data_IF_717883054493
#
_entry.id   IF_717883054493
#
_cell.length_a   1.000
_cell.length_b   1.000
_cell.length_c   1.000
_cell.angle_alpha   90.00
_cell.angle_beta   90.00
_cell.angle_gamma   90.00
#
_symmetry.space_group_name_H-M   'P 1'
#
loop_
_entity.id
_entity.type
_entity.pdbx_description
1 polymer ?
#
# COMPACT_ATOMS: atom_id res chain seq x y z
N UNK A 1 -17.94 -8.11 8.16
CA UNK A 1 -17.84 -8.20 6.85
C UNK A 1 -17.94 -7.86 6.07
N UNK A 2 -17.67 -6.45 5.34
CA UNK A 2 -17.76 -5.83 4.47
C UNK A 2 -18.32 -6.37 2.98
N UNK A 3 -19.45 -6.84 2.30
CA UNK A 3 -19.19 -8.10 0.97
C UNK A 3 -18.34 -7.32 0.06
N UNK A 4 -17.41 -6.15 0.15
CA UNK A 4 -16.64 -5.32 -0.75
C UNK A 4 -15.35 -5.69 -0.43
N UNK A 5 -15.07 -6.26 0.87
CA UNK A 5 -13.55 -6.43 1.21
C UNK A 5 -12.83 -7.36 0.76
N UNK A 6 -11.59 -7.26 0.31
CA UNK A 6 -10.88 -8.79 -0.33
C UNK A 6 -10.50 -9.43 0.45
N UNK A 7 -10.91 -10.94 -0.10
CA UNK A 7 -10.46 -11.94 1.10
C UNK A 7 -9.32 -11.98 1.48
N UNK A 8 -8.37 -11.88 0.68
CA UNK A 8 -6.57 -11.45 0.69
C UNK A 8 -6.44 -10.60 0.64
N UNK A 9 -5.15 -9.54 0.96
CA UNK A 9 -4.48 -8.62 0.76
C UNK A 9 -3.31 -9.14 0.30
N UNK A 10 -2.76 -8.13 -1.05
CA UNK A 10 -1.33 -7.89 -1.34
C UNK A 10 -0.90 -9.25 -1.99
N UNK A 11 0.11 -8.96 -2.93
CA UNK A 11 1.34 -9.73 -2.64
C UNK A 11 2.65 -9.02 -1.69
N UNK A 12 3.25 -10.26 -0.53
CA UNK A 12 4.11 -9.87 0.10
C UNK A 12 4.91 -10.60 -0.02
N UNK A 13 6.19 -10.26 0.07
CA UNK A 13 7.96 -11.03 0.42
C UNK A 13 8.49 -11.74 1.30
N UNK A 14 8.45 -12.72 1.29
CA UNK A 14 8.51 -13.84 3.02
C UNK A 14 10.11 -13.07 2.94
N UNK A 15 10.46 -12.31 4.05
CA UNK A 15 12.27 -11.98 4.28
C UNK A 15 12.63 -12.80 5.32
N UNK A 16 11.63 -13.61 6.51
CA UNK A 16 12.35 -14.69 7.37
C UNK A 16 10.95 -15.07 7.94
N UNK A 17 11.44 -15.85 8.35
CA UNK A 17 11.00 -17.39 9.35
C UNK A 17 11.25 -17.63 10.65
N UNK A 18 10.63 -17.45 11.60
CA UNK A 18 11.43 -17.16 13.37
C UNK A 18 11.22 -18.80 13.47
N UNK A 19 11.55 -19.15 14.70
CA UNK A 19 11.69 -20.26 15.89
C UNK A 19 10.67 -20.92 15.59
N UNK A 20 9.44 -20.58 15.65
CA UNK A 20 8.13 -20.67 15.89
C UNK A 20 7.64 -20.57 14.72
N UNK A 21 8.16 -21.26 13.64
CA UNK A 21 7.72 -21.23 12.01
C UNK A 21 6.90 -19.71 11.52
N UNK A 22 6.33 -18.82 12.41
CA UNK A 22 5.83 -18.04 11.47
C UNK A 22 6.77 -17.16 10.83
N UNK A 23 5.88 -16.52 9.52
CA UNK A 23 6.76 -15.81 8.56
C UNK A 23 6.62 -14.29 9.01
N UNK A 24 7.48 -13.26 8.97
CA UNK A 24 7.70 -12.17 8.87
C UNK A 24 7.73 -11.36 7.28
N UNK A 25 6.64 -10.78 6.82
CA UNK A 25 6.50 -10.29 5.49
C UNK A 25 7.13 -8.84 5.35
N UNK A 26 7.34 -8.10 3.94
CA UNK A 26 7.86 -7.36 3.60
C UNK A 26 6.60 -7.20 2.35
N UNK A 27 6.49 -5.74 2.53
CA UNK A 27 5.27 -5.21 1.38
C UNK A 27 5.89 -4.85 0.53
N UNK A 28 4.99 -4.36 -0.81
CA UNK A 28 5.63 -3.71 -1.72
C UNK A 28 6.55 -2.24 -1.91
N UNK A 29 6.08 -1.73 -0.95
CA UNK A 29 7.19 -0.71 -0.02
C UNK A 29 8.38 -0.54 0.09
N UNK A 30 9.03 -2.35 0.94
CA UNK A 30 9.85 -2.54 1.14
C UNK A 30 9.79 -2.86 2.50
N UNK A 31 8.87 -2.25 3.17
CA UNK A 31 8.11 -1.66 4.33
C UNK A 31 8.16 -3.40 5.24
N UNK A 32 8.89 -3.90 6.54
CA UNK A 32 8.30 -5.47 7.32
C UNK A 32 6.81 -5.21 7.71
N UNK A 33 6.19 -6.01 7.55
CA UNK A 33 4.56 -5.91 8.30
C UNK A 33 5.07 -6.41 9.64
N UNK A 34 4.65 -5.20 10.50
CA UNK A 34 5.13 -5.77 12.01
C UNK A 34 4.34 -7.51 12.47
N UNK A 35 3.43 -7.39 12.29
CA UNK A 35 2.63 -8.70 12.33
C UNK A 35 3.33 -10.54 11.73
N UNK A 36 3.44 -11.02 12.53
CA UNK A 36 4.04 -12.02 12.25
C UNK A 36 3.03 -13.44 11.73
N UNK A 37 2.75 -13.65 10.63
CA UNK A 37 1.70 -14.56 10.38
C UNK A 37 2.09 -16.28 9.73
N UNK A 38 1.39 -16.79 10.42
CA UNK A 38 1.93 -17.95 10.66
C UNK A 38 1.31 -19.01 8.69
N UNK A 39 1.78 -20.06 8.53
CA UNK A 39 2.04 -20.71 7.53
C UNK A 39 0.26 -20.56 6.95
N UNK A 40 -0.91 -20.84 7.70
CA UNK A 40 -2.31 -21.04 7.54
C UNK A 40 -2.95 -19.52 7.16
N UNK A 41 -2.32 -18.73 7.27
CA UNK A 41 -3.12 -17.43 6.80
C UNK A 41 -2.37 -17.01 5.65
N UNK A 42 -1.47 -17.85 5.01
CA UNK A 42 -0.89 -17.22 3.90
C UNK A 42 -0.86 -18.05 2.81
N UNK A 43 -1.49 -17.50 1.99
CA UNK A 43 -1.70 -18.48 0.31
C UNK A 43 -0.61 -18.13 -0.66
N UNK A 44 0.36 -19.01 -0.84
CA UNK A 44 1.25 -19.20 -1.85
C UNK A 44 1.09 -18.77 -3.06
N UNK A 45 1.44 -17.56 -3.93
CA UNK A 45 1.09 -17.50 -5.59
C UNK A 45 2.40 -17.88 -5.75
N UNK A 46 1.87 -18.41 -7.22
CA UNK A 46 2.70 -19.45 -7.69
C UNK A 46 3.68 -18.75 -9.05
N UNK A 47 2.78 -17.38 -9.45
CA UNK A 47 3.39 -16.18 -10.00
C UNK A 47 4.25 -15.80 -9.06
N UNK A 48 5.50 -15.45 -9.65
CA UNK A 48 6.35 -14.10 -9.25
C UNK A 48 5.80 -13.33 -9.46
N UNK A 49 5.05 -12.27 -8.43
CA UNK A 49 4.72 -10.74 -8.02
C UNK A 49 5.06 -10.13 -9.40
N UNK A 50 5.22 -9.16 -9.74
CA UNK A 50 5.45 -7.98 -10.51
C UNK A 50 5.87 -6.85 -9.60
N UNK A 51 6.61 -7.01 -8.15
CA UNK A 51 6.80 -6.10 -7.46
C UNK A 51 7.30 -5.42 -7.58
N UNK A 52 8.71 -6.08 -9.02
CA UNK A 52 9.54 -5.15 -9.73
C UNK A 52 8.66 -4.69 -11.22
N UNK A 53 7.63 -4.69 -11.62
CA UNK A 53 6.88 -3.86 -12.61
C UNK A 53 7.27 -2.20 -12.05
N UNK A 54 8.27 -1.69 -13.04
CA UNK A 54 8.39 -0.12 -12.77
C UNK A 54 7.26 1.08 -12.88
N UNK A 55 6.14 0.30 -11.69
CA UNK A 55 5.48 1.72 -11.67
C UNK A 55 5.58 1.96 -10.33
N UNK A 56 6.65 3.43 -10.88
CA UNK A 56 6.72 4.42 -9.37
C UNK A 56 6.11 4.09 -8.33
N UNK A 57 6.09 3.31 -7.23
CA UNK A 57 5.27 3.74 -6.13
C UNK A 57 5.60 5.38 -5.44
N UNK A 58 4.22 5.69 -5.10
CA UNK A 58 4.53 7.20 -4.81
C UNK A 58 3.35 6.94 -3.20
N UNK A 59 3.84 7.39 -2.01
CA UNK A 59 3.13 7.88 -0.72
C UNK A 59 3.01 8.82 -0.07
N UNK A 60 2.03 8.74 0.16
CA UNK A 60 0.94 9.78 0.74
C UNK A 60 1.52 10.61 1.67
N UNK A 61 1.93 11.31 2.01
CA UNK A 61 2.65 11.94 3.43
C UNK A 61 1.38 12.49 4.36
N UNK A 62 0.88 13.24 3.55
CA UNK A 62 -0.20 14.53 4.02
C UNK A 62 -1.42 14.72 2.91
N UNK A 63 -2.63 15.19 3.44
CA UNK A 63 -3.38 16.01 2.67
C UNK A 63 -3.90 17.42 3.20
N UNK A 64 -3.26 18.33 2.29
CA UNK A 64 -2.53 19.60 2.27
C UNK A 64 -4.09 20.99 2.63
N UNK A 65 -4.49 20.49 1.04
CA UNK A 65 -5.69 21.37 0.57
C UNK A 65 -7.10 20.44 0.11
N UNK A 66 -8.30 21.15 0.51
CA UNK A 66 -9.27 20.93 -0.48
C UNK A 66 -10.13 21.46 -1.50
N UNK A 67 -10.25 21.43 -2.55
CA UNK A 67 -11.25 22.32 -3.33
C UNK A 67 -12.32 21.90 -3.71
N UNK A 68 -13.38 22.77 -4.12
CA UNK A 68 -14.71 22.50 -4.67
C UNK A 68 -14.69 21.99 -6.44
N UNK A 69 -14.97 20.91 -7.18
CA UNK A 69 -13.72 20.71 -8.71
C UNK A 69 -15.24 21.86 -9.57
N UNK A 70 -14.69 23.29 -9.95
CA UNK A 70 -15.71 23.63 -10.91
C UNK A 70 -16.98 22.74 -11.59
N UNK A 71 -18.12 22.89 -11.99
CA UNK A 71 -19.30 22.49 -12.37
C UNK A 71 -19.16 20.62 -11.62
N UNK A 72 -18.83 20.63 -10.57
CA UNK A 72 -19.64 19.43 -10.20
C UNK A 72 -20.19 19.90 -8.31
N UNK A 73 -21.08 19.46 -7.82
CA UNK A 73 -21.86 19.86 -6.66
C UNK A 73 -21.43 18.92 -5.82
N UNK A 74 -20.61 18.64 -5.01
CA UNK A 74 -20.31 17.84 -3.96
C UNK A 74 -19.05 17.23 -4.03
N UNK A 75 -17.95 17.29 -5.53
CA UNK A 75 -17.03 16.92 -5.36
C UNK A 75 -16.10 18.22 -5.27
N UNK A 76 -14.69 17.29 -4.65
CA UNK A 76 -13.97 17.74 -3.73
C UNK A 76 -12.39 16.96 -4.76
N UNK A 77 -11.48 18.24 -4.67
CA UNK A 77 -10.13 17.75 -5.45
C UNK A 77 -9.21 17.45 -4.19
N UNK A 78 -7.98 17.30 -3.97
CA UNK A 78 -7.68 17.36 -2.63
C UNK A 78 -5.51 17.13 -2.88
N UNK A 79 -5.23 18.26 -2.70
CA UNK A 79 -4.02 18.22 -3.14
C UNK A 79 -2.81 17.55 -1.96
N UNK A 80 -2.25 16.52 -3.05
CA UNK A 80 -1.37 15.59 -1.79
C UNK A 80 -0.10 16.19 -1.77
N UNK A 81 0.65 16.02 -0.40
CA UNK A 81 2.06 15.87 0.14
C UNK A 81 2.57 14.58 -0.27
N UNK A 82 3.35 14.30 -1.06
CA UNK A 82 4.16 13.29 -1.37
C UNK A 82 5.08 13.24 -0.41
N UNK A 83 5.76 11.58 0.19
CA UNK A 83 6.60 11.50 0.99
C UNK A 83 7.76 11.24 0.89
N UNK A 84 9.11 12.07 1.14
CA UNK A 84 10.09 11.96 0.25
C UNK A 84 10.27 13.54 -0.63
N UNK A 85 9.31 13.91 -1.34
CA UNK A 85 9.34 15.17 -2.43
C UNK A 85 8.83 16.02 -1.56
N UNK A 86 9.34 17.51 -2.12
CA UNK A 86 9.26 18.73 -1.80
C UNK A 86 7.74 19.42 -1.97
N UNK A 87 7.42 20.31 -1.58
CA UNK A 87 5.75 21.17 -1.62
C UNK A 87 5.75 21.39 -3.26
N UNK A 88 7.16 21.98 -3.32
CA UNK A 88 6.81 22.08 -5.22
C UNK A 88 6.43 21.31 -6.19
N UNK A 89 6.34 19.64 -5.58
CA UNK A 89 5.94 18.50 -6.16
C UNK A 89 4.45 18.30 -5.16
N UNK A 90 4.05 18.74 -4.90
CA UNK A 90 2.31 18.55 -4.58
C UNK A 90 1.52 18.71 -5.53
N UNK A 91 0.51 17.82 -5.65
CA UNK A 91 -0.71 17.87 -7.02
C UNK A 91 -1.73 17.81 -6.56
N UNK A 92 -2.74 18.30 -6.96
CA UNK A 92 -4.46 18.33 -6.95
C UNK A 92 -4.91 16.98 -7.56
#
# INVERSE_FOLDING_TARGET
TSALEAKYIGPFKVVMRNQGGAYILQDKTGELVPSKYPPEQLKSVSEEPTISGEETHYVVEAIIAHRPIKNKKGIYEYLIRWKGYNADEDTW
#
